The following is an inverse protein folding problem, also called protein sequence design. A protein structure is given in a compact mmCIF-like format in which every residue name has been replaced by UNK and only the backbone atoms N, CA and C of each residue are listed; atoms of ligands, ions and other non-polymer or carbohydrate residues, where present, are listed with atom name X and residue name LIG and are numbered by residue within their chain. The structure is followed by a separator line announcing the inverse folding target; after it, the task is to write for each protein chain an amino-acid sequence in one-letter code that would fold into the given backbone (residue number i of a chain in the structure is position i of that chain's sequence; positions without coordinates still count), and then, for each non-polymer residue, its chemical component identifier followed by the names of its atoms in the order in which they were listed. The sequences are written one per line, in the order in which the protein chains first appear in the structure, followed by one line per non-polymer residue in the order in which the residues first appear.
data_IF_587547718814
#
_entry.id   IF_587547718814
#
_cell.length_a   1.000
_cell.length_b   1.000
_cell.length_c   1.000
_cell.angle_alpha   90.00
_cell.angle_beta   90.00
_cell.angle_gamma   90.00
#
_symmetry.space_group_name_H-M   'P 1'
#
loop_
_entity.id
_entity.type
_entity.pdbx_description
1 polymer ?
#
# COMPACT_ATOMS: atom_id res chain seq x y z
N UNK A 1 -16.26 -15.10 8.80
CA UNK A 1 -17.01 -14.49 8.16
C UNK A 1 -15.62 -13.62 7.28
N UNK A 2 -16.50 -13.68 5.93
CA UNK A 2 -15.28 -13.50 4.70
C UNK A 2 -16.04 -11.34 5.09
N UNK A 3 -14.66 -10.64 4.54
CA UNK A 3 -14.90 -9.58 4.87
C UNK A 3 -15.19 -9.07 3.11
N UNK A 4 -16.64 -9.17 2.47
CA UNK A 4 -16.73 -8.59 1.61
C UNK A 4 -16.69 -7.53 0.77
N UNK A 5 -15.07 -7.43 0.43
CA UNK A 5 -14.15 -6.30 -0.46
C UNK A 5 -14.81 -6.53 -1.46
N UNK A 6 -15.46 -5.07 -1.54
CA UNK A 6 -16.61 -4.93 -3.29
C UNK A 6 -14.78 -4.37 -3.54
N UNK A 7 -14.24 -5.73 -4.23
CA UNK A 7 -12.98 -4.86 -5.74
C UNK A 7 -13.63 -4.63 -6.83
N UNK A 8 -12.60 -3.27 -6.81
CA UNK A 8 -13.05 -2.24 -8.46
C UNK A 8 -11.76 -2.06 -8.73
N UNK A 9 -11.67 -1.97 -10.04
CA UNK A 9 -11.08 -0.90 -10.96
C UNK A 9 -10.64 0.35 -10.15
N UNK A 10 -9.33 0.12 -10.07
CA UNK A 10 -7.99 0.90 -9.88
C UNK A 10 -7.99 1.02 -7.86
N UNK A 11 -8.64 -0.32 -7.71
CA UNK A 11 -8.23 -0.83 -6.38
C UNK A 11 -6.76 -1.39 -6.34
N UNK A 12 -5.97 -0.47 -5.03
CA UNK A 12 -4.77 -1.41 -5.06
C UNK A 12 -4.93 -2.77 -4.16
N UNK A 13 -4.34 -3.09 -4.34
CA UNK A 13 -4.03 -4.71 -4.07
C UNK A 13 -2.68 -5.37 -3.80
N UNK A 14 -2.65 -7.03 -2.68
CA UNK A 14 -1.57 -7.67 -2.42
C UNK A 14 -1.78 -8.69 -3.38
N UNK A 15 -1.20 -9.21 -3.62
CA UNK A 15 -1.13 -11.10 -4.24
C UNK A 15 -0.41 -11.40 -4.14
N UNK A 16 -0.83 -13.27 -3.38
CA UNK A 16 0.11 -14.29 -3.29
C UNK A 16 -0.53 -15.42 -3.18
N UNK A 17 -0.01 -16.02 -4.99
CA UNK A 17 -0.84 -17.21 -5.34
C UNK A 17 -0.20 -17.92 -6.55
N UNK A 18 -0.19 -19.35 -6.65
CA UNK A 18 0.04 -20.06 -7.60
C UNK A 18 -0.71 -20.53 -8.73
N UNK A 19 -0.53 -19.88 -9.83
CA UNK A 19 -0.98 -20.22 -11.50
C UNK A 19 -1.76 -21.78 -11.30
N UNK A 20 -2.10 -22.37 -11.09
CA UNK A 20 -3.04 -23.45 -11.40
C UNK A 20 -2.78 -24.25 -12.85
N UNK A 21 -2.56 -25.35 -12.42
CA UNK A 21 -1.74 -26.37 -13.42
C UNK A 21 -2.39 -26.57 -15.29
N UNK A 22 -3.54 -26.06 -14.93
CA UNK A 22 -4.48 -25.86 -16.17
C UNK A 22 -4.19 -25.03 -17.28
N UNK A 23 -3.04 -24.36 -17.49
CA UNK A 23 -2.80 -23.53 -18.12
C UNK A 23 -1.10 -23.88 -18.40
N UNK A 24 -0.60 -22.65 -19.47
CA UNK A 24 1.18 -22.90 -20.22
C UNK A 24 1.96 -22.31 -18.85
N UNK A 25 1.33 -21.81 -17.83
CA UNK A 25 1.86 -20.43 -17.08
C UNK A 25 1.89 -21.42 -15.67
N UNK A 26 1.72 -22.95 -15.67
CA UNK A 26 1.28 -23.89 -14.41
C UNK A 26 2.81 -23.69 -13.40
N UNK A 27 2.47 -23.34 -12.44
CA UNK A 27 3.59 -23.56 -11.14
C UNK A 27 4.07 -22.14 -11.02
N UNK A 28 3.83 -21.21 -11.64
CA UNK A 28 4.45 -19.76 -11.53
C UNK A 28 3.96 -19.05 -10.51
N UNK A 29 4.54 -18.51 -9.45
CA UNK A 29 4.19 -17.85 -7.89
C UNK A 29 4.26 -16.30 -8.57
N UNK A 30 2.62 -15.63 -7.99
CA UNK A 30 2.96 -14.43 -8.06
C UNK A 30 2.49 -14.29 -6.97
N UNK A 31 3.29 -13.04 -6.56
CA UNK A 31 3.54 -12.45 -5.48
C UNK A 31 3.92 -10.99 -5.73
N UNK A 32 3.12 -10.13 -4.90
CA UNK A 32 3.08 -8.69 -5.26
C UNK A 32 2.02 -7.73 -4.94
N UNK A 33 2.48 -6.03 -4.87
CA UNK A 33 1.52 -5.44 -4.99
C UNK A 33 1.15 -5.14 -6.35
N UNK A 34 -0.43 -4.65 -6.95
CA UNK A 34 -0.55 -4.02 -8.23
C UNK A 34 -2.04 -3.12 -8.02
N UNK A 35 -2.22 -2.77 -9.28
CA UNK A 35 -3.70 -1.88 -9.22
C UNK A 35 -4.55 -2.92 -10.15
N UNK A 36 -5.49 -3.02 -9.92
CA UNK A 36 -6.94 -3.78 -10.61
C UNK A 36 -7.19 -3.20 -11.58
N UNK A 37 -6.89 -3.91 -12.81
CA UNK A 37 -7.87 -3.12 -13.83
C UNK A 37 -8.99 -3.42 -14.50
N UNK A 38 -9.20 -4.24 -13.83
CA UNK A 38 -11.01 -4.90 -14.09
C UNK A 38 -10.88 -6.28 -13.05
N UNK A 39 -12.65 -6.20 -12.74
CA UNK A 39 -12.87 -7.07 -11.85
C UNK A 39 -14.54 -7.67 -12.81
N UNK A 40 -14.31 -9.02 -13.06
CA UNK A 40 -15.46 -9.65 -13.91
C UNK A 40 -16.07 -11.28 -13.57
N UNK A 41 -16.89 -11.41 -13.28
CA UNK A 41 -17.26 -13.20 -12.89
C UNK A 41 -16.36 -13.58 -11.92
N UNK A 42 -15.80 -13.37 -10.61
CA UNK A 42 -15.48 -13.47 -9.48
C UNK A 42 -14.16 -13.86 -9.92
N UNK A 43 -13.02 -13.13 -11.20
CA UNK A 43 -12.17 -13.03 -11.31
C UNK A 43 -11.69 -11.35 -11.39
N UNK A 44 -10.46 -10.94 -11.11
CA UNK A 44 -9.60 -9.87 -10.91
C UNK A 44 -8.22 -10.31 -12.52
N UNK A 45 -8.58 -9.00 -12.71
CA UNK A 45 -7.01 -8.59 -13.54
C UNK A 45 -6.52 -7.70 -13.19
N UNK A 46 -5.31 -7.80 -13.04
CA UNK A 46 -4.50 -6.56 -13.09
C UNK A 46 -3.00 -6.08 -13.67
N UNK A 47 -2.20 -5.40 -12.99
CA UNK A 47 -0.93 -5.07 -13.46
C UNK A 47 -0.27 -5.45 -11.41
N UNK A 48 0.99 -5.95 -11.37
CA UNK A 48 1.98 -5.93 -10.41
C UNK A 48 3.21 -4.39 -10.72
N UNK A 49 3.86 -3.97 -9.63
CA UNK A 49 3.97 -2.72 -9.63
C UNK A 49 5.63 -2.90 -10.42
N UNK A 50 6.08 -4.32 -11.03
CA UNK A 50 6.74 -4.60 -11.61
C UNK A 50 6.43 -4.82 -13.19
N UNK A 51 5.16 -4.75 -13.35
CA UNK A 51 4.47 -4.35 -14.86
C UNK A 51 4.03 -5.82 -15.00
N UNK A 52 4.27 -6.91 -14.29
CA UNK A 52 3.57 -8.08 -14.44
C UNK A 52 2.04 -8.50 -14.11
N UNK A 53 1.48 -8.50 -15.87
CA UNK A 53 -0.23 -8.52 -15.40
C UNK A 53 -0.38 -9.92 -14.69
N UNK A 54 -1.62 -10.34 -14.11
CA UNK A 54 -2.04 -11.20 -13.40
C UNK A 54 -3.63 -11.07 -13.67
N UNK A 55 -4.14 -12.47 -13.38
CA UNK A 55 -5.55 -12.92 -13.49
C UNK A 55 -5.77 -14.25 -12.76
N UNK A 56 -6.13 -14.14 -11.13
CA UNK A 56 -6.48 -14.74 -10.16
C UNK A 56 -8.06 -14.54 -9.62
N UNK A 57 -7.88 -15.49 -9.07
CA UNK A 57 -9.76 -14.79 -8.21
C UNK A 57 -9.74 -14.26 -7.00
N UNK A 58 -10.91 -13.67 -7.08
CA UNK A 58 -11.18 -12.54 -6.12
C UNK A 58 -10.43 -12.88 -4.30
N UNK A 59 -11.04 -14.19 -3.95
CA UNK A 59 -10.00 -14.94 -2.61
C UNK A 59 -8.55 -15.05 -2.58
N UNK A 60 -8.13 -14.52 -3.65
CA UNK A 60 -6.40 -14.88 -3.78
C UNK A 60 -5.92 -13.00 -4.03
N UNK A 61 -7.00 -12.32 -3.60
CA UNK A 61 -6.93 -11.13 -3.32
C UNK A 61 -6.53 -10.25 -2.14
N UNK A 62 -5.87 -9.55 -1.60
CA UNK A 62 -5.80 -8.63 -0.08
C UNK A 62 -6.11 -7.12 -0.75
N UNK A 63 -7.36 -6.48 -0.80
CA UNK A 63 -7.24 -5.20 -0.89
C UNK A 63 -6.24 -4.49 0.42
N UNK A 64 -5.19 -3.66 -0.10
CA UNK A 64 -4.85 -2.70 0.52
C UNK A 64 -5.25 -1.11 0.59
N UNK A 65 -5.83 -1.37 1.73
CA UNK A 65 -6.55 0.42 1.55
C UNK A 65 -5.83 1.70 1.60
N UNK A 66 -4.53 1.13 2.53
CA UNK A 66 -4.07 2.23 2.95
C UNK A 66 -2.24 2.08 2.32
N UNK A 67 -1.95 3.08 1.68
CA UNK A 67 -0.49 3.28 1.54
C UNK A 67 0.64 3.11 1.85
N UNK A 68 0.19 2.77 3.30
CA UNK A 68 1.66 2.26 3.95
C UNK A 68 1.25 1.66 5.14
N UNK A 69 1.52 0.22 5.48
CA UNK A 69 1.27 -0.71 6.53
C UNK A 69 1.41 -0.08 7.95
N UNK A 70 0.56 0.95 8.17
CA UNK A 70 0.42 0.92 9.39
C UNK A 70 0.85 0.26 10.74
N UNK A 71 0.48 -0.81 10.49
CA UNK A 71 1.20 -2.57 11.50
C UNK A 71 2.51 -1.89 12.00
N UNK A 72 3.65 -1.42 10.76
CA UNK A 72 4.81 -1.37 10.93
C UNK A 72 5.48 -0.20 11.57
N UNK A 73 4.86 1.27 11.42
CA UNK A 73 4.91 2.34 11.53
C UNK A 73 4.66 2.42 13.17
N UNK A 74 5.45 3.52 14.14
CA UNK A 74 5.06 3.46 15.28
C UNK A 74 3.99 4.15 15.67
N UNK A 75 2.80 3.73 16.20
CA UNK A 75 1.75 4.73 17.14
C UNK A 75 1.62 5.99 16.93
N UNK A 76 2.66 6.55 17.49
CA UNK A 76 3.13 8.02 17.50
C UNK A 76 3.43 8.71 16.24
N UNK A 77 3.49 7.81 15.04
CA UNK A 77 3.66 8.69 13.43
C UNK A 77 2.19 8.90 13.06
N UNK A 78 2.02 10.08 12.93
CA UNK A 78 0.23 10.36 12.37
C UNK A 78 0.56 11.20 11.22
N UNK A 79 1.68 10.86 10.24
CA UNK A 79 1.42 11.10 8.98
C UNK A 79 2.53 10.21 8.09
N UNK A 80 2.10 9.55 6.99
CA UNK A 80 3.31 9.01 5.94
C UNK A 80 3.54 9.41 5.22
N UNK A 81 4.49 10.08 4.27
CA UNK A 81 4.89 10.59 3.23
C UNK A 81 5.87 9.78 2.13
N UNK A 82 6.31 9.69 1.05
CA UNK A 82 7.38 9.21 0.48
C UNK A 82 7.73 10.63 -0.94
N UNK A 83 8.83 10.78 -0.77
CA UNK A 83 9.67 11.87 -1.15
C UNK A 83 10.26 11.55 -3.04
N UNK A 84 10.35 12.28 -3.25
CA UNK A 84 10.91 12.01 -4.94
C UNK A 84 11.69 11.19 -5.05
N UNK A 85 12.38 10.54 -4.27
CA UNK A 85 13.33 9.75 -4.54
C UNK A 85 13.32 8.14 -3.69
N UNK A 86 12.20 8.82 -3.34
CA UNK A 86 10.99 7.47 -2.95
C UNK A 86 11.25 6.90 -1.41
N UNK A 87 11.86 7.92 -0.68
CA UNK A 87 12.13 7.76 1.02
C UNK A 87 10.72 7.69 1.33
N UNK A 88 10.42 7.14 2.78
CA UNK A 88 8.77 7.56 3.22
C UNK A 88 9.37 7.82 4.51
N UNK A 89 8.60 8.69 4.84
CA UNK A 89 8.92 9.68 5.87
C UNK A 89 7.74 9.42 6.77
N UNK A 90 8.13 9.93 8.09
CA UNK A 90 6.83 9.48 9.28
C UNK A 90 6.94 11.06 9.85
N UNK A 91 5.67 11.36 10.37
CA UNK A 91 5.82 12.48 10.98
C UNK A 91 4.58 13.06 11.65
N UNK A 92 4.62 13.66 13.23
CA UNK A 92 3.49 13.52 14.09
C UNK A 92 2.82 14.61 13.80
N UNK A 93 3.32 15.67 12.39
CA UNK A 93 2.75 16.67 11.94
C UNK A 93 2.48 16.91 10.91
N UNK A 94 1.26 17.29 10.25
CA UNK A 94 1.13 17.23 8.57
C UNK A 94 2.43 18.06 8.01
N UNK A 95 2.88 17.30 6.58
CA UNK A 95 4.04 17.69 6.36
C UNK A 95 3.60 18.55 5.26
N UNK A 96 4.39 18.82 4.32
CA UNK A 96 4.12 20.06 3.19
C UNK A 96 5.18 19.66 2.43
N UNK A 97 4.73 19.87 0.72
CA UNK A 97 5.77 19.54 -0.63
C UNK A 97 6.44 20.80 -0.28
N UNK A 98 8.05 20.94 0.00
CA UNK A 98 8.89 21.88 0.04
C UNK A 98 10.18 21.18 -1.42
N UNK A 99 9.95 22.07 -2.14
CA UNK A 99 11.12 21.54 -3.24
C UNK A 99 10.37 19.88 -3.70
N UNK A 100 12.10 18.99 -3.48
CA UNK A 100 11.25 17.32 -4.16
C UNK A 100 11.35 17.01 -2.93
N UNK A 101 10.52 16.99 -1.89
CA UNK A 101 10.42 16.45 -0.58
C UNK A 101 9.68 17.08 -0.28
N UNK A 102 8.81 16.16 1.04
CA UNK A 102 7.89 16.40 2.33
C UNK A 102 8.22 17.19 3.56
N UNK A 103 8.01 18.39 3.90
CA UNK A 103 9.03 18.81 5.29
C UNK A 103 7.59 19.40 5.97
N UNK A 104 8.49 19.66 7.45
CA UNK A 104 7.36 20.24 8.15
C UNK A 104 7.94 21.51 8.92
N UNK A 105 8.36 22.92 8.91
CA UNK A 105 8.49 24.01 8.88
C UNK A 105 8.98 24.30 10.31
N UNK A 106 8.54 23.81 11.49
CA UNK A 106 8.36 23.74 12.85
C UNK A 106 8.99 22.69 13.72
N UNK A 107 9.71 21.40 12.74
CA UNK A 107 10.25 20.39 13.08
C UNK A 107 11.27 20.51 11.81
N UNK A 108 12.48 20.31 11.95
CA UNK A 108 13.08 20.06 10.88
C UNK A 108 13.56 19.08 10.48
N UNK A 109 12.88 17.67 10.74
CA UNK A 109 13.42 16.34 10.38
C UNK A 109 11.82 15.13 10.62
N UNK A 110 11.85 14.34 9.84
CA UNK A 110 10.82 13.31 9.60
C UNK A 110 11.25 12.47 11.00
N UNK A 111 10.11 11.99 12.43
CA UNK A 111 10.32 11.06 12.83
C UNK A 111 10.69 9.73 12.89
N UNK A 112 10.35 9.30 11.65
CA UNK A 112 10.34 7.77 11.16
C UNK A 112 11.21 8.49 9.87
N UNK A 113 11.56 7.04 9.15
CA UNK A 113 12.28 6.50 7.96
C UNK A 113 12.10 5.33 7.67
N UNK A 114 11.30 4.97 6.60
CA UNK A 114 12.12 3.62 5.74
C UNK A 114 13.13 4.03 4.82
N UNK A 115 14.27 3.38 5.74
CA UNK A 115 15.65 3.52 4.64
C UNK A 115 15.69 3.44 3.31
N UNK A 116 16.62 3.68 2.87
CA UNK A 116 16.47 3.07 1.22
C UNK A 116 16.87 1.49 1.24
N UNK A 117 17.44 1.53 2.00
CA UNK A 117 18.01 -0.58 2.71
C UNK A 117 16.88 -0.91 2.50
N UNK A 118 15.69 -0.26 3.30
CA UNK A 118 14.64 -1.32 3.60
C UNK A 118 13.36 -0.85 2.35
N UNK A 119 13.90 0.19 1.36
CA UNK A 119 12.56 0.67 0.74
C UNK A 119 11.54 -0.62 0.06
N UNK A 120 11.45 -1.57 0.13
CA UNK A 120 11.03 -3.07 0.31
C UNK A 120 9.98 -2.64 1.05
N UNK A 121 9.84 -2.28 1.89
CA UNK A 121 9.11 -1.83 3.00
C UNK A 121 8.15 -0.80 2.89
N UNK A 122 8.30 -0.07 2.42
CA UNK A 122 7.50 0.98 1.58
C UNK A 122 6.89 0.70 0.22
N UNK A 123 5.67 0.49 0.62
CA UNK A 123 4.34 0.09 -0.52
C UNK A 123 4.09 0.64 -1.20
N UNK A 124 4.25 2.31 -1.29
CA UNK A 124 3.94 3.17 -2.34
C UNK A 124 4.33 3.61 -3.52
N UNK A 125 3.31 3.05 -4.40
CA UNK A 125 4.11 3.29 -5.78
C UNK A 125 3.37 4.19 -6.66
N UNK A 126 3.63 4.96 -7.38
CA UNK A 126 2.61 5.96 -7.88
C UNK A 126 3.78 7.69 -7.53
N UNK A 127 2.84 8.73 -8.03
CA UNK A 127 3.61 9.95 -7.91
C UNK A 127 3.77 10.10 -6.59
N UNK A 128 4.58 10.47 -6.21
CA UNK A 128 5.20 10.99 -4.52
C UNK A 128 4.67 12.01 -4.03
N UNK A 129 3.83 12.81 -5.02
CA UNK A 129 3.12 14.24 -4.57
C UNK A 129 1.82 14.24 -3.95
N UNK A 130 1.16 12.76 -3.87
CA UNK A 130 -0.01 11.80 -3.63
C UNK A 130 0.05 10.74 -2.61
N UNK A 131 1.79 11.14 -2.36
CA UNK A 131 2.03 9.84 -1.76
C UNK A 131 1.50 10.00 0.35
N UNK A 132 1.00 11.38 0.38
CA UNK A 132 0.77 11.47 2.20
C UNK A 132 -0.38 10.88 2.17
N UNK A 133 0.03 10.28 3.47
CA UNK A 133 -1.36 9.45 4.24
C UNK A 133 -0.94 9.66 5.42
N UNK A 134 -2.66 10.33 6.49
CA UNK A 134 -2.89 10.66 8.03
C UNK A 134 -2.99 9.17 8.12
N UNK A 135 -2.54 8.76 9.48
CA UNK A 135 -2.80 7.24 10.29
C UNK A 135 -4.14 6.96 9.92
N UNK A 136 -5.10 6.14 10.06
CA UNK A 136 -6.23 5.99 9.74
C UNK A 136 -6.68 5.85 11.20
N UNK A 137 -8.56 6.51 11.78
CA UNK A 137 -8.57 6.20 13.09
C UNK A 137 -8.89 5.54 13.76
N UNK A 138 -9.16 4.52 12.93
CA UNK A 138 -10.13 2.67 13.30
C UNK A 138 -8.72 2.33 14.06
N UNK A 139 -7.52 2.68 14.63
CA UNK A 139 -6.79 1.77 15.66
C UNK A 139 -7.03 2.17 16.48
N UNK A 140 -7.47 3.16 17.35
CA UNK A 140 -7.70 3.61 18.67
C UNK A 140 -8.20 2.44 19.39
N UNK A 141 -7.47 1.88 20.53
CA UNK A 141 -8.22 1.08 21.45
C UNK A 141 -9.56 1.66 21.97
N UNK A 142 -9.96 2.63 21.92
CA UNK A 142 -11.08 3.49 22.80
C UNK A 142 -12.39 3.28 22.32
N UNK A 143 -12.94 2.32 21.34
CA UNK A 143 -14.25 2.08 21.46
C UNK A 143 -14.55 0.61 21.90
N UNK A 144 -13.83 -0.31 22.13
CA UNK A 144 -14.33 -1.81 22.81
C UNK A 144 -14.63 -1.37 24.61
N UNK A 145 -14.91 -0.54 25.08
CA UNK A 145 -15.78 -0.21 26.78
C UNK A 145 -16.97 0.81 26.39
N UNK A 146 -17.68 0.24 26.33
CA UNK A 146 -19.36 0.33 26.44
C UNK A 146 -20.28 -0.72 26.09
#
# INVERSE_FOLDING_TARGET
MAIMTNLKKGDRVKVDFINNPETIHAGIQFTGYGVLDRVEDGRVFGRLDDGQTFMCFESDVEVRQHKYDWSVIPDHVAYMATDADGVACGWLVEPKIMGDAWRNQSHLSAFFYILSRENYKNHFRGDWKYSLEKRPEEQSPEEQSQ
#
